data_IF_485000209025
#
_entry.id   IF_485000209025
#
_cell.length_a   1.000
_cell.length_b   1.000
_cell.length_c   1.000
_cell.angle_alpha   90.00
_cell.angle_beta   90.00
_cell.angle_gamma   90.00
#
_symmetry.space_group_name_H-M   'P 1'
#
loop_
_entity.id
_entity.type
_entity.pdbx_description
1 polymer ?
#
# COMPACT_ATOMS: atom_id res chain seq x y z
N UNK A 1 -17.88 -2.76 -5.06
CA UNK A 1 -17.28 -4.65 -4.44
C UNK A 1 -16.89 -4.64 -2.99
N UNK A 2 -17.56 -6.09 -3.07
CA UNK A 2 -17.41 -6.47 -1.38
C UNK A 2 -16.43 -7.05 -0.52
N UNK A 3 -15.49 -5.74 0.05
CA UNK A 3 -14.57 -6.66 1.19
C UNK A 3 -14.51 -7.32 1.29
N UNK A 4 -15.73 -8.21 1.57
CA UNK A 4 -15.37 -9.47 2.86
C UNK A 4 -16.10 -10.80 1.73
N UNK A 5 -15.80 -12.11 1.80
CA UNK A 5 -16.73 -13.58 1.70
C UNK A 5 -17.15 -13.85 2.85
N UNK A 6 -18.24 -14.31 3.01
CA UNK A 6 -19.12 -15.10 4.40
C UNK A 6 -19.08 -16.49 3.86
N UNK A 7 -18.45 -17.26 5.17
CA UNK A 7 -18.49 -18.53 5.02
C UNK A 7 -18.75 -18.83 5.98
N UNK A 8 -19.43 -20.42 6.46
CA UNK A 8 -20.22 -21.04 7.09
C UNK A 8 -18.91 -21.58 8.24
N UNK A 9 -18.71 -20.49 9.58
CA UNK A 9 -18.39 -21.76 9.99
C UNK A 9 -18.49 -22.59 11.20
N UNK A 10 -17.42 -23.11 12.44
CA UNK A 10 -18.09 -24.30 13.41
C UNK A 10 -19.48 -23.63 13.99
N UNK A 11 -20.06 -24.79 14.34
CA UNK A 11 -21.44 -24.75 15.15
C UNK A 11 -22.25 -23.25 15.05
N UNK A 12 -22.90 -23.40 13.31
CA UNK A 12 -23.63 -22.41 12.74
C UNK A 12 -23.08 -21.14 12.76
N UNK A 13 -21.89 -20.67 12.79
CA UNK A 13 -21.70 -19.08 12.91
C UNK A 13 -20.89 -18.87 11.66
N UNK A 14 -21.41 -17.67 11.34
CA UNK A 14 -20.38 -16.89 10.13
C UNK A 14 -19.46 -16.29 10.11
N UNK A 15 -18.33 -16.49 9.11
CA UNK A 15 -16.63 -16.60 9.28
C UNK A 15 -16.67 -15.25 8.21
N UNK A 16 -16.58 -13.92 8.61
CA UNK A 16 -15.64 -12.95 7.21
C UNK A 16 -14.34 -12.73 6.89
N UNK A 17 -14.66 -13.30 5.83
CA UNK A 17 -12.90 -13.34 5.50
C UNK A 17 -12.58 -12.15 4.39
N UNK A 18 -11.27 -11.63 3.96
CA UNK A 18 -11.11 -10.65 3.02
C UNK A 18 -10.95 -11.17 2.13
N UNK A 19 -11.46 -10.37 0.87
CA UNK A 19 -11.37 -10.69 -0.89
C UNK A 19 -10.31 -10.08 -1.21
N UNK A 20 -9.10 -11.18 -0.85
CA UNK A 20 -7.70 -10.44 -1.29
C UNK A 20 -7.73 -10.99 -2.71
N UNK A 21 -7.07 -10.04 -3.63
CA UNK A 21 -6.69 -10.45 -5.39
C UNK A 21 -5.27 -10.32 -5.64
N UNK A 22 -4.27 -10.90 -6.19
CA UNK A 22 -3.51 -10.92 -7.31
C UNK A 22 -3.50 -10.24 -7.97
N UNK A 23 -2.39 -9.37 -7.82
CA UNK A 23 -1.88 -7.98 -9.21
C UNK A 23 -0.70 -8.43 -9.17
N UNK A 24 -0.43 -7.85 -10.52
CA UNK A 24 1.19 -7.72 -11.15
C UNK A 24 1.15 -6.32 -11.59
N UNK A 25 2.36 -5.20 -10.51
CA UNK A 25 2.15 -4.05 -10.80
C UNK A 25 3.53 -4.59 -11.96
N UNK A 26 3.09 -3.31 -13.45
CA UNK A 26 4.00 -3.28 -14.20
C UNK A 26 4.52 -1.44 -14.77
N UNK A 27 6.05 -1.24 -14.73
CA UNK A 27 6.02 0.15 -15.13
C UNK A 27 6.72 0.10 -16.28
N UNK A 28 6.09 1.01 -17.54
CA UNK A 28 6.05 1.29 -18.66
C UNK A 28 6.20 -0.70 -19.50
N UNK A 29 5.28 -1.32 -18.91
CA UNK A 29 5.24 -2.37 -19.44
C UNK A 29 5.54 -3.31 -19.07
N UNK A 30 6.52 -3.35 -18.25
CA UNK A 30 7.52 -4.25 -17.64
C UNK A 30 6.89 -4.32 -16.18
N UNK A 31 6.78 -5.84 -15.87
CA UNK A 31 6.38 -6.51 -14.63
C UNK A 31 7.79 -6.24 -13.90
N UNK A 32 7.28 -5.43 -12.46
CA UNK A 32 8.25 -5.34 -11.25
C UNK A 32 7.84 -5.85 -10.01
N UNK A 33 6.60 -6.06 -9.86
CA UNK A 33 6.49 -6.83 -8.70
C UNK A 33 5.00 -7.34 -8.88
N UNK A 34 4.74 -8.65 -7.93
CA UNK A 34 3.53 -8.59 -7.75
C UNK A 34 3.30 -9.15 -6.43
N UNK A 35 1.67 -8.15 -6.08
CA UNK A 35 1.13 -8.41 -4.90
C UNK A 35 -0.54 -8.95 -4.81
N UNK A 36 -0.25 -9.57 -3.69
CA UNK A 36 -2.13 -9.86 -3.04
C UNK A 36 -2.06 -8.48 -2.09
N UNK A 37 -3.67 -7.67 -2.66
CA UNK A 37 -3.98 -6.75 -1.83
C UNK A 37 -5.48 -6.93 -1.97
N UNK A 38 -6.17 -6.07 -1.09
CA UNK A 38 -7.41 -5.62 -1.26
C UNK A 38 -7.85 -4.91 -2.55
N UNK A 39 -8.56 -5.17 -3.13
CA UNK A 39 -9.36 -4.29 -4.26
C UNK A 39 -9.30 -3.09 -4.63
N UNK A 40 -9.08 -2.18 -3.74
CA UNK A 40 -9.55 -0.62 -3.36
C UNK A 40 -8.00 -0.35 -2.82
N UNK A 41 -7.77 1.31 -3.72
CA UNK A 41 -7.04 1.96 -3.09
C UNK A 41 -5.72 1.60 -3.77
N UNK A 42 -5.72 1.17 -4.88
CA UNK A 42 -4.83 0.35 -6.35
C UNK A 42 -4.07 1.77 -6.55
N UNK A 43 -4.44 2.75 -6.79
CA UNK A 43 -3.70 3.62 -7.74
C UNK A 43 -2.42 4.06 -6.66
N UNK A 44 -3.33 4.44 -5.41
CA UNK A 44 -2.38 4.80 -4.38
C UNK A 44 -1.34 3.83 -3.79
N UNK A 45 -1.77 2.69 -3.73
CA UNK A 45 -0.95 1.65 -3.71
C UNK A 45 0.17 1.36 -4.67
N UNK A 46 0.09 1.73 -6.12
CA UNK A 46 1.18 1.50 -6.77
C UNK A 46 2.17 2.58 -6.75
N UNK A 47 1.38 3.89 -6.26
CA UNK A 47 1.95 5.29 -6.07
C UNK A 47 3.17 4.58 -4.71
N UNK A 48 2.74 4.94 -3.81
CA UNK A 48 3.01 4.73 -2.55
C UNK A 48 4.55 3.41 -2.68
N UNK A 49 4.38 2.23 -3.07
CA UNK A 49 5.36 1.38 -3.43
C UNK A 49 6.38 1.49 -4.34
N UNK A 50 5.97 2.43 -5.82
CA UNK A 50 6.91 2.66 -6.50
C UNK A 50 7.96 3.76 -5.75
N UNK A 51 7.35 4.70 -4.74
CA UNK A 51 8.12 5.74 -3.57
C UNK A 51 9.16 4.68 -2.92
N UNK A 52 8.28 4.32 -2.16
CA UNK A 52 8.82 3.47 -0.76
C UNK A 52 9.63 2.73 -1.17
N UNK A 53 9.96 1.87 -2.36
CA UNK A 53 11.06 1.30 -2.85
C UNK A 53 12.14 1.71 -3.65
N UNK A 54 12.05 3.30 -3.94
CA UNK A 54 12.88 3.98 -4.17
C UNK A 54 13.03 3.74 -5.90
N UNK A 55 11.73 3.47 -6.88
CA UNK A 55 11.77 2.87 -7.98
C UNK A 55 11.97 4.41 -8.47
N UNK A 56 10.90 5.05 -8.55
CA UNK A 56 10.90 6.34 -9.59
C UNK A 56 10.51 7.40 -8.19
N UNK A 57 10.50 8.53 -8.60
CA UNK A 57 9.83 9.70 -7.70
C UNK A 57 8.56 10.00 -8.22
N UNK A 58 7.57 10.20 -7.92
CA UNK A 58 6.23 10.28 -7.70
C UNK A 58 5.87 11.66 -8.94
N UNK A 59 7.06 13.08 -8.97
CA UNK A 59 7.21 13.89 -10.28
C UNK A 59 7.01 12.71 -11.31
N UNK A 60 7.50 11.72 -11.92
CA UNK A 60 7.92 11.42 -12.76
C UNK A 60 7.28 10.31 -13.21
N UNK A 61 5.81 9.87 -12.32
CA UNK A 61 4.58 9.10 -12.45
C UNK A 61 3.66 9.90 -13.67
N UNK A 62 3.74 9.58 -14.91
CA UNK A 62 2.35 10.09 -15.94
C UNK A 62 1.29 9.65 -15.63
N UNK A 63 1.05 8.49 -15.39
CA UNK A 63 -0.62 7.67 -15.17
C UNK A 63 -0.39 6.55 -14.20
N UNK A 64 -1.50 6.11 -13.69
CA UNK A 64 -1.79 5.04 -13.05
C UNK A 64 -2.84 4.40 -13.51
N UNK A 65 -2.80 3.43 -13.91
CA UNK A 65 -4.27 2.29 -14.40
C UNK A 65 -4.25 1.26 -14.24
N UNK A 66 -5.57 1.07 -13.19
CA UNK A 66 -5.45 -0.19 -12.39
C UNK A 66 -6.41 -1.32 -13.46
N UNK A 67 -6.07 -2.23 -13.33
CA UNK A 67 -7.15 -2.93 -14.23
C UNK A 67 -7.16 -4.47 -13.49
N UNK A 68 -8.13 -5.64 -13.96
CA UNK A 68 -8.39 -6.86 -13.05
C UNK A 68 -7.42 -7.49 -12.45
N UNK A 69 -5.69 -7.50 -12.89
CA UNK A 69 -5.22 -8.47 -12.52
C UNK A 69 -4.08 -7.67 -12.57
N UNK A 70 -4.04 -6.67 -12.96
CA UNK A 70 -2.54 -5.77 -13.52
C UNK A 70 -2.59 -4.09 -12.80
N UNK A 71 -2.02 -3.34 -12.71
CA UNK A 71 -1.71 -2.51 -12.11
C UNK A 71 -0.61 -1.88 -13.26
N UNK A 72 -1.29 -0.75 -14.14
CA UNK A 72 0.00 -0.17 -15.30
C UNK A 72 0.44 0.92 -14.49
N UNK A 73 1.53 1.26 -14.64
CA UNK A 73 1.90 2.47 -14.56
C UNK A 73 2.70 2.83 -15.41
N UNK A 74 2.68 4.07 -15.99
CA UNK A 74 3.66 5.09 -17.22
C UNK A 74 4.68 6.25 -16.36
N UNK A 75 5.67 5.96 -16.73
CA UNK A 75 6.33 7.43 -16.39
C UNK A 75 7.53 7.54 -17.37
N UNK A 76 8.10 9.21 -16.83
CA UNK A 76 8.72 9.66 -18.19
C UNK A 76 10.22 8.94 -18.82
N UNK A 77 10.55 8.34 -17.28
CA UNK A 77 11.75 8.01 -17.79
C UNK A 77 12.02 6.19 -17.75
N UNK A 78 11.69 6.02 -18.81
CA UNK A 78 11.43 4.02 -19.05
C UNK A 78 12.88 3.71 -18.85
N UNK A 79 14.10 3.99 -18.85
CA UNK A 79 15.55 3.33 -18.29
C UNK A 79 15.66 3.11 -17.21
N UNK A 80 15.21 3.55 -16.25
CA UNK A 80 15.42 3.64 -14.59
C UNK A 80 15.03 2.25 -14.29
N UNK A 81 14.00 1.68 -14.58
CA UNK A 81 12.85 0.50 -14.21
C UNK A 81 14.43 -0.75 -14.59
N UNK A 82 15.19 -0.95 -14.16
CA UNK A 82 16.10 -2.15 -14.39
C UNK A 82 16.17 -3.27 -13.43
N UNK A 83 14.97 -3.25 -12.61
CA UNK A 83 14.78 -4.35 -11.18
C UNK A 83 13.98 -5.25 -11.67
N UNK A 84 14.97 -6.04 -10.72
CA UNK A 84 14.88 -7.63 -10.64
C UNK A 84 13.19 -8.27 -10.19
N UNK A 85 11.96 -8.43 -10.51
CA UNK A 85 10.84 -8.83 -10.38
C UNK A 85 10.72 -9.49 -8.64
N UNK A 86 9.69 -8.39 -8.28
CA UNK A 86 9.94 -8.45 -6.92
C UNK A 86 8.55 -9.29 -6.24
N UNK A 87 8.08 -10.40 -5.38
CA UNK A 87 6.78 -10.47 -5.00
C UNK A 87 6.48 -10.34 -3.57
N UNK A 88 5.69 -9.51 -3.36
CA UNK A 88 5.11 -8.87 -2.44
C UNK A 88 4.30 -10.00 -1.87
N UNK A 89 4.28 -10.64 -0.44
CA UNK A 89 3.80 -11.75 -0.11
C UNK A 89 2.76 -10.66 1.10
N UNK A 90 2.04 -11.21 1.40
CA UNK A 90 0.96 -11.14 2.83
C UNK A 90 1.74 -11.62 4.06
N UNK A 91 1.78 -10.59 4.75
CA UNK A 91 2.50 -11.17 5.60
C UNK A 91 3.65 -10.23 6.00
N UNK A 92 4.57 -10.75 7.13
CA UNK A 92 5.83 -10.29 7.67
C UNK A 92 7.00 -11.13 6.43
N UNK A 93 6.73 -11.35 5.55
CA UNK A 93 8.02 -12.24 4.64
C UNK A 93 8.85 -11.02 4.27
N UNK A 94 10.29 -10.32 5.06
CA UNK A 94 10.80 -9.20 4.65
C UNK A 94 11.23 -9.67 2.62
N UNK A 95 10.66 -8.42 1.49
CA UNK A 95 11.31 -8.31 0.74
C UNK A 95 12.72 -7.37 0.76
N UNK A 96 13.79 -7.89 0.53
CA UNK A 96 14.91 -7.18 0.76
C UNK A 96 14.59 -5.62 -0.02
N UNK A 97 14.32 -4.52 0.28
CA UNK A 97 14.32 -3.05 0.22
C UNK A 97 15.33 -2.80 -1.02
N UNK A 98 15.36 -2.28 -2.25
CA UNK A 98 16.32 -2.00 -2.93
C UNK A 98 16.54 -0.27 -2.61
N UNK A 99 16.72 -0.23 -1.24
CA UNK A 99 17.09 1.34 -0.65
C UNK A 99 18.07 1.29 -0.16
N UNK A 100 19.03 1.78 -0.55
CA UNK A 100 20.68 1.95 0.32
C UNK A 100 20.15 2.48 1.28
N UNK A 101 20.16 2.14 2.55
CA UNK A 101 20.45 3.28 4.06
C UNK A 101 20.78 4.19 4.09
N UNK A 102 22.46 4.44 3.34
CA UNK A 102 22.80 5.97 3.40
C UNK A 102 22.62 6.94 2.26
N UNK A 103 21.69 6.39 1.82
CA UNK A 103 21.26 7.22 0.60
C UNK A 103 19.72 7.84 1.14
N UNK A 104 19.01 7.47 2.14
CA UNK A 104 17.73 7.72 3.03
C UNK A 104 18.49 8.62 3.44
N UNK A 105 16.79 9.85 2.64
CA UNK A 105 17.13 11.19 2.83
C UNK A 105 17.21 11.20 4.72
N UNK A 106 18.06 11.93 5.28
CA UNK A 106 17.45 12.48 6.69
C UNK A 106 16.26 12.78 6.92
N UNK A 107 15.42 12.58 8.35
CA UNK A 107 14.19 13.32 8.37
C UNK A 107 14.62 14.25 9.22
N UNK A 108 14.11 15.32 8.49
CA UNK A 108 14.31 16.66 9.53
C UNK A 108 13.91 16.43 11.09
N UNK A 109 15.06 17.63 12.27
CA UNK A 109 14.09 17.72 13.45
C UNK A 109 12.61 18.52 13.02
N UNK A 110 11.98 17.67 13.09
CA UNK A 110 10.68 18.19 12.78
C UNK A 110 9.60 18.54 14.34
N UNK A 111 8.72 18.74 14.12
CA UNK A 111 7.59 18.72 15.55
C UNK A 111 7.30 17.23 15.82
N UNK A 112 7.29 16.62 16.90
CA UNK A 112 6.85 15.92 17.45
C UNK A 112 5.64 16.05 17.67
N UNK A 113 4.60 14.91 17.32
CA UNK A 113 3.25 14.85 17.07
C UNK A 113 3.12 13.94 18.40
N UNK A 114 2.17 14.81 19.48
CA UNK A 114 1.73 13.90 20.94
C UNK A 114 0.92 12.71 20.46
N UNK A 115 1.00 11.64 20.61
CA UNK A 115 0.30 10.17 20.45
C UNK A 115 -0.98 10.20 21.51
N UNK A 116 -0.90 11.03 22.51
CA UNK A 116 -1.66 11.38 23.66
C UNK A 116 -3.46 11.63 23.09
N UNK A 117 -4.38 11.10 23.37
CA UNK A 117 -5.47 11.61 22.77
C UNK A 117 -5.70 11.40 21.37
N UNK A 118 -4.91 10.72 20.61
CA UNK A 118 -5.31 10.15 19.01
C UNK A 118 -5.83 8.73 19.90
N UNK A 119 -7.20 8.59 19.38
CA UNK A 119 -7.81 7.41 19.36
C UNK A 119 -8.09 7.15 17.53
N UNK A 120 -7.21 6.17 17.37
CA UNK A 120 -7.08 5.63 15.66
C UNK A 120 -8.60 5.26 15.37
N UNK A 121 -9.37 5.74 14.70
CA UNK A 121 -10.71 5.55 14.23
C UNK A 121 -10.64 4.52 13.17
N UNK A 122 -10.02 2.81 13.57
CA UNK A 122 -9.47 2.13 12.07
C UNK A 122 -11.18 0.88 12.17
N UNK A 123 -11.04 0.52 11.25
CA UNK A 123 -12.56 -0.49 10.78
C UNK A 123 -12.41 -1.85 11.18
N UNK A 124 -13.22 -1.95 12.59
CA UNK A 124 -13.12 -2.86 13.28
C UNK A 124 -13.60 -4.39 12.88
N UNK A 125 -14.35 -4.25 11.70
CA UNK A 125 -14.57 -5.56 10.88
C UNK A 125 -13.48 -5.72 10.13
N UNK A 126 -12.56 -4.71 9.42
CA UNK A 126 -10.96 -5.24 8.36
C UNK A 126 -10.45 -5.91 9.63
N UNK A 127 -9.84 -5.62 11.21
CA UNK A 127 -9.05 -6.02 12.00
C UNK A 127 -9.49 -7.40 12.41
N UNK A 128 -10.66 -7.91 12.69
CA UNK A 128 -11.44 -8.82 13.09
C UNK A 128 -11.00 -9.85 11.62
N UNK A 129 -11.70 -9.72 10.83
CA UNK A 129 -10.83 -10.20 9.88
C UNK A 129 -9.70 -10.79 9.46
N UNK A 130 -8.82 -10.11 10.43
CA UNK A 130 -6.62 -10.02 9.85
C UNK A 130 -6.70 -9.24 8.98
N UNK A 131 -7.18 -8.15 8.70
CA UNK A 131 -6.62 -7.21 8.08
C UNK A 131 -5.51 -6.08 9.12
N UNK A 132 -4.85 -5.39 8.52
CA UNK A 132 -4.22 -4.26 8.95
C UNK A 132 -4.88 -2.86 8.04
N UNK A 133 -4.88 -1.60 9.03
CA UNK A 133 -4.81 -0.10 8.75
C UNK A 133 -3.61 0.77 9.03
N UNK A 134 -3.22 1.36 7.76
CA UNK A 134 -2.17 2.45 8.42
C UNK A 134 -3.13 4.18 8.61
N UNK A 135 -2.86 4.60 9.02
CA UNK A 135 -3.28 5.92 8.89
C UNK A 135 -2.02 7.24 9.04
N UNK A 136 -2.45 8.24 8.21
CA UNK A 136 -1.18 9.62 8.83
C UNK A 136 -2.20 10.49 9.35
N UNK A 137 -1.33 11.15 10.42
CA UNK A 137 -2.09 12.54 10.88
C UNK A 137 -1.15 13.39 11.19
N UNK A 138 -2.07 14.47 11.05
CA UNK A 138 -0.82 15.96 11.51
C UNK A 138 -1.22 16.47 12.64
N UNK A 139 -0.93 17.52 12.97
CA UNK A 139 -1.61 18.72 14.01
C UNK A 139 -3.34 18.16 14.60
N UNK A 140 -3.69 18.64 13.50
CA UNK A 140 -5.19 19.04 13.18
C UNK A 140 -5.87 17.93 12.81
N UNK A 141 -5.41 16.22 13.14
CA UNK A 141 -6.21 15.12 12.78
C UNK A 141 -5.53 14.13 11.99
N UNK A 142 -6.40 13.26 11.40
CA UNK A 142 -6.15 12.16 10.20
C UNK A 142 -6.33 12.69 8.43
N UNK A 143 -5.17 12.56 7.93
CA UNK A 143 -4.98 13.37 7.03
C UNK A 143 -5.09 12.13 5.78
N UNK A 144 -4.84 11.06 5.99
CA UNK A 144 -4.93 9.65 5.29
C UNK A 144 -5.42 8.23 6.18
N UNK A 145 -5.81 6.95 5.37
CA UNK A 145 -6.13 5.90 5.87
C UNK A 145 -6.57 4.49 4.98
N UNK A 146 -5.74 3.82 4.75
CA UNK A 146 -5.98 3.01 4.17
C UNK A 146 -5.55 1.39 4.84
N UNK A 147 -6.70 0.41 4.16
CA UNK A 147 -6.82 -0.79 4.92
C UNK A 147 -5.93 -1.89 3.34
N UNK A 148 -5.80 -3.23 4.19
CA UNK A 148 -5.25 -4.19 3.18
C UNK A 148 -4.91 -5.65 4.75
N UNK A 149 -4.68 -6.31 3.41
CA UNK A 149 -4.45 -7.70 3.71
C UNK A 149 -2.76 -7.73 4.66
N UNK A 150 -1.88 -6.52 4.00
CA UNK A 150 -0.63 -6.81 4.54
C UNK A 150 -0.41 -5.54 5.49
N UNK A 151 0.34 -5.17 6.65
CA UNK A 151 0.71 -3.71 6.91
C UNK A 151 1.67 -3.10 6.06
N UNK A 152 2.40 -3.17 5.13
CA UNK A 152 3.53 -2.95 3.83
C UNK A 152 2.31 -2.34 2.94
N UNK A 153 1.24 -2.91 2.26
CA UNK A 153 0.38 -2.64 1.25
C UNK A 153 -0.61 -1.42 2.10
N UNK A 154 -0.93 -1.41 3.33
CA UNK A 154 -1.54 -0.68 3.84
C UNK A 154 -1.15 0.65 4.21
N UNK A 155 0.19 0.69 4.15
CA UNK A 155 1.88 1.85 4.66
C UNK A 155 1.70 2.49 3.23
N UNK A 156 1.70 1.72 2.07
CA UNK A 156 2.29 2.05 0.59
C UNK A 156 0.80 2.93 0.19
N UNK A 157 -0.26 1.94 0.20
CA UNK A 157 -1.39 2.52 0.35
C UNK A 157 -1.83 4.15 0.87
N UNK A 158 -1.36 4.11 2.20
CA UNK A 158 -1.37 5.43 2.98
C UNK A 158 -0.75 6.92 2.35
N UNK A 159 0.51 6.30 1.86
CA UNK A 159 2.04 7.43 1.41
C UNK A 159 1.72 7.27 -0.04
N UNK A 160 1.05 6.75 -0.96
CA UNK A 160 0.01 7.26 -2.22
C UNK A 160 -0.70 7.59 -1.99
N UNK A 161 -1.92 7.98 -0.84
CA UNK A 161 -2.46 8.69 -1.02
C UNK A 161 -2.06 10.42 -0.25
N UNK A 162 -1.21 10.11 0.07
CA UNK A 162 -0.57 11.58 0.38
C UNK A 162 -0.15 12.30 -0.45
N UNK A 163 1.04 11.23 -1.32
CA UNK A 163 1.31 11.95 -2.62
C UNK A 163 0.89 13.01 -3.87
N UNK A 164 -1.11 11.78 -4.00
CA UNK A 164 -2.05 12.38 -4.61
C UNK A 164 -2.71 13.68 -4.27
N UNK A 165 -2.38 13.74 -2.99
CA UNK A 165 -3.58 14.66 -2.55
C UNK A 165 -2.83 16.40 -2.82
N UNK A 166 -1.07 16.16 -3.00
CA UNK A 166 -0.12 17.67 -3.34
C UNK A 166 0.58 17.89 -1.89
#
# INVERSE_FOLDING_TARGET
MTFFSELPGPSGTTVRLLNEQLYSLTVNGRPIAAATLLPEQLEEFAAGYLITEGITAYSEIESIMPDTAVIGVLTVNPFKVLLPRKTVVSGCGGTASYLDPARLPKVPNGDCLSLSGLTPDFPAEILAAGGFTAAAYTQTGRVASASDISQHAAFDKVIGSLLRQG
#
